data_IF_751264434704
#
_entry.id   IF_751264434704
#
_cell.length_a   1.000
_cell.length_b   1.000
_cell.length_c   1.000
_cell.angle_alpha   90.00
_cell.angle_beta   90.00
_cell.angle_gamma   90.00
#
_symmetry.space_group_name_H-M   'P 1'
#
loop_
_entity.id
_entity.type
_entity.pdbx_description
1 polymer ?
#
# COMPACT_ATOMS: atom_id res chain seq x y z
N UNK A 1 0.07 -7.17 -22.51
CA UNK A 1 1.15 -5.73 -21.57
C UNK A 1 1.05 -5.50 -20.13
N UNK A 2 2.42 -5.10 -19.36
CA UNK A 2 2.52 -4.68 -18.29
C UNK A 2 1.43 -3.40 -18.96
N UNK A 3 0.68 -2.54 -17.53
CA UNK A 3 0.30 -1.74 -17.07
C UNK A 3 0.59 -1.15 -15.85
N UNK A 4 0.98 0.26 -16.02
CA UNK A 4 1.41 0.58 -14.44
C UNK A 4 0.56 1.77 -14.19
N UNK A 5 0.54 1.84 -12.40
CA UNK A 5 -0.23 3.03 -12.55
C UNK A 5 0.31 4.43 -13.20
N UNK A 6 -0.59 5.00 -13.57
CA UNK A 6 -0.56 6.44 -14.07
C UNK A 6 -0.05 7.40 -13.27
N UNK A 7 -0.08 7.42 -11.88
CA UNK A 7 0.44 8.59 -11.04
C UNK A 7 0.48 7.58 -9.41
N UNK A 8 1.43 8.92 -8.98
CA UNK A 8 1.53 7.94 -7.63
C UNK A 8 0.42 7.98 -7.12
N UNK A 9 -0.89 9.41 -7.10
CA UNK A 9 -1.88 9.11 -6.38
C UNK A 9 -2.92 8.42 -7.20
N UNK A 10 -2.68 7.53 -7.85
CA UNK A 10 -3.71 6.48 -8.12
C UNK A 10 -4.47 5.86 -7.48
N UNK A 11 -4.15 5.39 -6.00
CA UNK A 11 -4.53 5.15 -4.98
C UNK A 11 -5.47 5.63 -4.32
N UNK A 12 -5.31 6.87 -4.31
CA UNK A 12 -6.40 8.23 -4.10
C UNK A 12 -7.38 8.35 -4.66
N UNK A 13 -7.55 8.04 -6.09
CA UNK A 13 -8.30 8.19 -7.12
C UNK A 13 -9.77 7.68 -6.95
N UNK A 14 -10.77 8.76 -7.14
CA UNK A 14 -12.16 8.47 -6.61
C UNK A 14 -12.81 7.53 -7.17
N UNK A 15 -12.48 7.05 -8.44
CA UNK A 15 -12.87 5.81 -9.05
C UNK A 15 -11.96 4.52 -7.98
N UNK A 16 -11.11 4.55 -7.56
CA UNK A 16 -9.85 3.55 -7.44
C UNK A 16 -10.64 3.13 -5.62
N UNK A 17 -10.97 4.52 -5.16
CA UNK A 17 -11.77 4.35 -3.78
C UNK A 17 -13.18 4.11 -4.04
N UNK A 18 -14.03 4.20 -4.55
CA UNK A 18 -15.11 3.88 -4.65
C UNK A 18 -15.63 2.35 -4.96
N UNK A 19 -14.15 2.06 -5.63
CA UNK A 19 -14.59 0.34 -6.01
C UNK A 19 -13.81 -0.32 -4.98
N UNK A 20 -12.85 0.10 -4.16
CA UNK A 20 -12.27 -0.91 -2.65
C UNK A 20 -13.26 -0.72 -1.91
N UNK A 21 -14.29 0.30 -1.61
CA UNK A 21 -15.12 0.29 -0.98
C UNK A 21 -16.04 -0.77 -0.95
N UNK A 22 -16.19 -1.58 -1.95
CA UNK A 22 -17.70 -2.46 -2.41
C UNK A 22 -17.07 -3.75 -1.41
N UNK A 23 -15.17 -3.85 -1.35
CA UNK A 23 -14.71 -5.71 -1.40
C UNK A 23 -15.35 -6.16 0.39
N UNK A 24 -15.96 -4.88 0.86
CA UNK A 24 -16.42 -5.32 2.13
C UNK A 24 -17.80 -6.07 2.28
N UNK A 25 -18.09 -5.40 1.07
CA UNK A 25 -19.92 -6.16 0.66
C UNK A 25 -19.45 -7.99 0.58
N UNK A 26 -18.61 -8.38 0.09
CA UNK A 26 -17.96 -9.59 -0.19
C UNK A 26 -17.08 -10.16 0.72
N UNK A 27 -17.07 -9.76 2.26
CA UNK A 27 -15.78 -9.83 2.91
C UNK A 27 -14.30 -10.36 2.01
N UNK A 28 -13.90 -9.77 1.04
CA UNK A 28 -12.64 -9.77 0.49
C UNK A 28 -11.80 -9.03 1.11
N UNK A 29 -10.67 -9.39 1.24
CA UNK A 29 -9.19 -8.36 1.98
C UNK A 29 -8.93 -8.02 0.28
N UNK A 30 -7.85 -6.70 0.30
CA UNK A 30 -7.16 -6.40 -0.80
C UNK A 30 -5.48 -6.20 -0.70
N UNK A 31 -4.82 -7.15 -1.42
CA UNK A 31 -3.56 -6.75 -1.60
C UNK A 31 -3.07 -5.48 -2.52
N UNK A 32 -2.59 -4.61 -1.39
CA UNK A 32 -2.25 -3.34 -2.06
C UNK A 32 -0.93 -3.11 -2.04
N UNK A 33 -0.63 -3.18 -3.56
CA UNK A 33 0.83 -2.44 -3.51
C UNK A 33 1.08 -1.29 -4.23
N UNK A 34 1.88 -0.78 -2.82
CA UNK A 34 2.89 0.67 -2.57
C UNK A 34 4.08 0.49 -2.60
N UNK A 35 4.71 2.00 -2.93
CA UNK A 35 5.88 2.25 -2.83
C UNK A 35 6.30 3.41 -1.95
N UNK A 36 7.23 3.39 -1.40
CA UNK A 36 7.42 4.33 0.17
C UNK A 36 6.38 5.75 -0.23
N UNK A 37 6.77 6.62 -1.07
CA UNK A 37 5.67 7.93 -1.29
C UNK A 37 4.44 7.66 -1.60
N UNK A 38 3.53 6.40 -2.06
CA UNK A 38 2.86 6.39 -1.83
C UNK A 38 1.60 5.86 -0.17
N UNK A 39 2.61 5.71 0.51
CA UNK A 39 1.82 5.04 1.75
C UNK A 39 1.08 5.90 2.52
N UNK A 40 1.59 7.27 2.24
CA UNK A 40 0.64 8.23 3.12
C UNK A 40 -0.94 8.26 2.39
N UNK A 41 -1.12 8.23 1.04
CA UNK A 41 -2.33 8.09 0.20
C UNK A 41 -2.61 6.88 0.39
N UNK A 42 -1.87 5.40 1.00
CA UNK A 42 -2.27 4.50 0.86
C UNK A 42 -3.50 4.21 2.68
N UNK A 43 -2.61 4.83 3.40
CA UNK A 43 -3.57 5.03 5.03
C UNK A 43 -4.53 5.25 4.73
N UNK A 44 -4.66 6.74 4.13
CA UNK A 44 -6.06 6.88 3.79
C UNK A 44 -7.19 6.16 3.18
N UNK A 45 -6.70 5.07 1.88
CA UNK A 45 -7.53 4.30 1.73
C UNK A 45 -7.88 3.66 2.36
N UNK A 46 -6.68 2.45 3.72
CA UNK A 46 -7.39 1.48 4.57
C UNK A 46 -8.21 2.61 5.32
N UNK A 47 -7.96 3.88 5.83
CA UNK A 47 -8.95 4.23 7.23
C UNK A 47 -9.98 4.64 6.69
N UNK A 48 -10.64 4.85 5.15
CA UNK A 48 -11.99 4.95 5.11
C UNK A 48 -12.24 3.51 4.93
N UNK A 49 -11.94 2.22 4.95
CA UNK A 49 -12.40 0.56 5.16
C UNK A 49 -11.95 0.30 6.02
N UNK A 50 -12.51 0.50 7.27
CA UNK A 50 -11.81 -0.58 8.57
C UNK A 50 -12.74 -1.75 8.44
N UNK A 51 -13.55 -2.23 7.12
CA UNK A 51 -14.48 -3.36 7.56
C UNK A 51 -13.51 -4.42 6.54
N UNK A 52 -12.04 -4.33 5.52
CA UNK A 52 -11.75 -4.20 4.81
C UNK A 52 -10.11 -4.81 5.12
N UNK A 53 -10.16 -6.04 5.28
CA UNK A 53 -8.25 -5.87 5.77
C UNK A 53 -7.48 -5.50 4.49
N UNK A 54 -6.22 -4.88 4.41
CA UNK A 54 -5.39 -4.94 3.41
C UNK A 54 -4.31 -5.47 4.21
N UNK A 55 -3.54 -6.07 2.72
CA UNK A 55 -2.34 -6.44 2.63
C UNK A 55 -1.40 -5.76 1.86
N UNK A 56 -0.10 -5.03 2.91
CA UNK A 56 1.26 -4.82 1.72
C UNK A 56 1.73 -5.86 0.91
N UNK A 57 1.83 -5.59 0.02
CA UNK A 57 2.67 -6.53 -1.04
C UNK A 57 4.07 -5.79 -1.13
N UNK A 58 4.65 -7.05 -0.88
CA UNK A 58 6.35 -7.01 -0.94
C UNK A 58 6.87 -6.61 -0.03
N UNK A 59 6.52 -5.83 1.45
CA UNK A 59 6.70 -5.23 2.29
C UNK A 59 6.89 -3.76 1.47
N UNK A 60 6.49 -3.30 0.90
CA UNK A 60 6.24 -1.90 0.20
C UNK A 60 7.38 -1.54 -0.46
N UNK A 61 7.89 -2.39 -1.52
CA UNK A 61 9.33 -2.34 -2.55
C UNK A 61 9.97 -1.70 -1.81
N UNK A 62 11.13 -1.90 -1.30
CA UNK A 62 12.36 -0.76 -0.76
C UNK A 62 12.87 -1.03 -1.90
N UNK A 63 13.34 0.38 -2.53
CA UNK A 63 13.91 0.47 -3.74
C UNK A 63 15.78 0.84 -4.38
N UNK A 64 15.99 0.95 -2.85
CA UNK A 64 17.38 1.28 -2.68
C UNK A 64 18.50 1.02 -1.17
N UNK A 65 19.25 0.83 -1.33
CA UNK A 65 19.79 0.41 0.10
C UNK A 65 20.38 1.84 0.72
N UNK A 66 20.65 2.82 0.20
CA UNK A 66 20.95 4.49 0.45
C UNK A 66 20.49 4.49 1.77
N UNK A 67 21.44 5.44 2.88
CA UNK A 67 20.48 5.78 3.65
C UNK A 67 18.48 6.74 3.67
N UNK A 68 18.76 7.40 2.69
CA UNK A 68 17.32 8.58 2.61
C UNK A 68 16.47 6.98 2.12
N UNK A 69 16.81 6.39 1.12
CA UNK A 69 15.84 5.54 0.47
C UNK A 69 15.08 4.29 1.45
N UNK A 70 16.17 4.14 2.56
CA UNK A 70 15.61 2.79 3.23
C UNK A 70 15.10 3.83 4.76
N UNK A 71 15.65 4.84 4.98
CA UNK A 71 14.21 5.71 6.32
C UNK A 71 13.33 5.69 5.23
N UNK A 72 12.92 6.45 4.36
CA UNK A 72 11.75 7.30 4.22
C UNK A 72 10.88 5.84 3.61
N UNK A 73 11.23 4.68 3.42
CA UNK A 73 10.34 3.40 3.43
C UNK A 73 10.01 2.82 4.92
N UNK A 74 11.08 2.80 5.90
CA UNK A 74 11.18 2.98 7.27
C UNK A 74 9.66 3.44 8.05
N UNK A 75 9.82 5.08 7.52
CA UNK A 75 9.16 5.83 7.76
C UNK A 75 7.18 5.43 7.40
N UNK A 76 7.45 5.60 5.81
CA UNK A 76 6.09 4.21 5.56
C UNK A 76 5.68 3.34 5.74
N UNK A 77 6.43 2.62 6.40
CA UNK A 77 5.84 1.23 7.03
C UNK A 77 5.39 1.50 8.46
N UNK A 78 5.61 2.35 9.18
CA UNK A 78 5.07 3.37 10.48
C UNK A 78 4.51 3.73 10.66
N UNK A 79 3.85 4.50 8.85
CA UNK A 79 2.97 5.30 9.06
C UNK A 79 1.86 4.16 9.06
N UNK A 80 1.55 3.30 8.03
CA UNK A 80 0.97 2.36 7.88
C UNK A 80 0.19 1.36 8.87
N UNK A 81 1.82 0.89 9.95
CA UNK A 81 1.56 0.30 10.98
C UNK A 81 0.54 1.24 12.08
N UNK A 82 -0.02 1.59 11.82
CA UNK A 82 -1.32 2.56 12.61
C UNK A 82 -2.79 1.69 12.65
N UNK A 83 -3.00 1.36 11.16
CA UNK A 83 -4.29 1.02 11.11
C UNK A 83 -4.40 -0.52 11.61
N UNK A 84 -5.20 -0.98 12.38
CA UNK A 84 -5.40 -2.20 12.46
C UNK A 84 -5.43 -3.36 11.79
N UNK A 85 -6.44 -2.72 11.09
CA UNK A 85 -6.91 -3.58 9.56
C UNK A 85 -5.85 -3.57 7.85
N UNK A 86 -4.50 -3.38 8.84
CA UNK A 86 -3.10 -3.74 7.69
C UNK A 86 -2.32 -4.73 7.81
N UNK A 87 -1.81 -5.37 7.22
CA UNK A 87 -0.85 -6.47 7.52
C UNK A 87 0.01 -6.46 6.24
N UNK A 88 1.15 -6.65 6.23
CA UNK A 88 2.54 -6.94 5.29
C UNK A 88 2.69 -8.50 5.12
N UNK A 89 3.17 -8.54 3.57
CA UNK A 89 3.59 -9.91 3.38
C UNK A 89 4.98 -9.98 2.92
N UNK A 90 5.80 -10.56 4.03
CA UNK A 90 7.75 -10.60 3.85
C UNK A 90 7.58 -11.16 2.54
N UNK A 91 7.69 -10.69 1.30
CA UNK A 91 8.18 -11.55 0.01
C UNK A 91 7.96 -10.29 -0.87
N UNK A 92 8.98 -10.85 -2.39
CA UNK A 92 9.60 -9.67 -3.16
C UNK A 92 10.62 -8.86 -2.83
N UNK A 93 11.23 -9.43 -1.55
CA UNK A 93 12.82 -8.48 -1.48
C UNK A 93 13.76 -8.66 -2.15
N UNK A 94 14.35 -7.85 -2.50
CA UNK A 94 15.53 -8.16 -3.46
C UNK A 94 15.40 -7.60 -4.78
N UNK A 95 14.03 -7.00 -5.31
CA UNK A 95 13.42 -7.15 -6.41
C UNK A 95 14.16 -5.80 -7.21
N UNK A 96 14.77 -4.67 -6.55
CA UNK A 96 14.98 -3.40 -6.82
C UNK A 96 16.42 -2.68 -6.15
N UNK A 97 17.29 -3.83 -5.02
CA UNK A 97 18.43 -3.85 -4.25
C UNK A 97 19.12 -4.67 -4.53
#
# INVERSE_FOLDING_TARGET
AFRFAASADQVIDPTVRKNVARLKDYGLSFDLQLFPAQMKDGLTLVGENPQTNFILTHAGMLTGMEPETTEAWKAGLRTLSTAPNFYAKLSGLGTFV
#
